data_IF_891987706442
#
_entry.id   IF_891987706442
#
_cell.length_a   1.000
_cell.length_b   1.000
_cell.length_c   1.000
_cell.angle_alpha   90.00
_cell.angle_beta   90.00
_cell.angle_gamma   90.00
#
_symmetry.space_group_name_H-M   'P 1'
#
loop_
_entity.id
_entity.type
_entity.pdbx_description
1 polymer ?
#
# COMPACT_ATOMS: atom_id res chain seq x y z
N UNK A 1 24.64 45.60 9.72
CA UNK A 1 24.46 43.99 10.32
C UNK A 1 23.61 43.64 11.68
N UNK A 2 22.79 42.60 11.81
CA UNK A 2 22.49 41.68 12.72
C UNK A 2 21.20 40.71 11.42
N UNK A 3 21.53 39.87 11.48
CA UNK A 3 21.07 38.67 11.06
C UNK A 3 21.07 37.80 12.04
N UNK A 4 19.89 37.91 12.95
CA UNK A 4 19.36 36.82 13.57
C UNK A 4 19.44 35.45 12.79
N UNK A 5 20.08 34.63 12.41
CA UNK A 5 19.82 33.01 11.92
C UNK A 5 18.90 32.73 12.97
N UNK A 6 17.84 32.05 12.98
CA UNK A 6 16.73 31.41 13.89
C UNK A 6 18.02 29.63 13.43
N UNK A 7 18.52 29.13 14.20
CA UNK A 7 18.89 27.61 14.09
C UNK A 7 17.47 27.44 14.43
N UNK A 8 16.39 27.12 13.39
CA UNK A 8 15.96 26.06 13.82
C UNK A 8 15.71 24.99 14.37
N UNK A 9 15.77 24.68 15.52
CA UNK A 9 15.89 23.21 16.18
C UNK A 9 15.66 21.91 15.48
N UNK A 10 16.46 21.25 14.86
CA UNK A 10 16.02 20.05 13.83
C UNK A 10 14.76 19.29 14.80
N UNK A 11 13.85 19.20 14.47
CA UNK A 11 12.99 18.19 15.35
C UNK A 11 13.35 16.68 15.98
N UNK A 12 13.19 16.31 16.83
CA UNK A 12 13.75 15.50 17.46
C UNK A 12 12.92 14.51 17.35
N UNK A 13 13.28 13.15 16.86
CA UNK A 13 12.39 11.67 16.78
C UNK A 13 12.12 11.85 17.60
N UNK A 14 10.68 10.90 16.95
CA UNK A 14 9.45 10.61 18.58
C UNK A 14 10.54 9.70 19.62
N UNK A 15 10.32 9.08 20.61
CA UNK A 15 10.90 8.41 21.99
C UNK A 15 9.99 7.21 21.79
N UNK A 16 10.84 5.95 21.95
CA UNK A 16 9.28 4.57 22.37
C UNK A 16 7.99 5.03 22.78
N UNK A 17 8.18 5.58 23.86
CA UNK A 17 7.12 6.00 24.51
C UNK A 17 5.89 6.83 24.18
N UNK A 18 6.51 8.13 22.97
CA UNK A 18 5.50 8.26 21.71
C UNK A 18 5.09 7.30 21.24
N UNK A 19 5.63 6.56 20.88
CA UNK A 19 5.10 5.63 19.48
C UNK A 19 4.25 4.91 19.70
N UNK A 20 4.78 3.81 21.67
CA UNK A 20 3.73 3.30 21.91
C UNK A 20 2.28 3.76 22.14
N UNK A 21 2.11 4.77 22.60
CA UNK A 21 1.21 5.49 22.77
C UNK A 21 0.34 6.35 21.13
N UNK A 22 0.81 6.71 20.05
CA UNK A 22 0.41 6.44 19.12
C UNK A 22 -0.08 5.21 18.11
N UNK A 23 0.74 3.95 18.86
CA UNK A 23 0.03 2.77 18.13
C UNK A 23 -1.16 2.09 19.26
N UNK A 24 -1.11 2.35 20.80
CA UNK A 24 -2.21 2.28 21.19
C UNK A 24 -3.48 3.16 21.42
N UNK A 25 -3.41 4.29 21.02
CA UNK A 25 -4.41 5.18 19.92
C UNK A 25 -5.04 5.29 18.37
N UNK A 26 -4.22 4.72 17.55
CA UNK A 26 -4.50 4.47 16.32
C UNK A 26 -5.34 3.10 16.21
N UNK A 27 -6.48 3.98 15.27
CA UNK A 27 -7.47 2.99 15.34
C UNK A 27 -8.45 2.97 15.78
N UNK A 28 -9.32 3.91 16.45
CA UNK A 28 -10.59 3.12 17.10
C UNK A 28 -11.25 3.04 15.92
N UNK A 29 -11.25 1.71 14.92
CA UNK A 29 -12.48 1.06 14.17
C UNK A 29 -13.79 0.97 15.05
N UNK A 30 -14.37 1.89 14.52
CA UNK A 30 -15.37 1.68 15.45
C UNK A 30 -15.79 1.31 16.79
N UNK A 31 -15.59 0.71 17.70
CA UNK A 31 -15.39 0.14 19.28
C UNK A 31 -14.58 -0.44 20.11
N UNK A 32 -13.15 -1.01 19.23
CA UNK A 32 -12.50 -1.92 19.66
C UNK A 32 -10.58 -1.26 19.35
N UNK A 33 -10.07 -1.79 20.34
CA UNK A 33 -8.17 -1.57 20.43
C UNK A 33 -7.93 -2.47 18.93
N UNK A 34 -7.09 -2.29 18.25
CA UNK A 34 -6.44 -2.60 17.29
C UNK A 34 -5.44 -3.78 17.99
N UNK A 35 -4.56 -2.70 18.50
CA UNK A 35 -3.26 -3.87 19.71
C UNK A 35 -3.72 -3.96 20.63
N UNK A 36 -3.35 -4.91 21.65
CA UNK A 36 -3.26 -4.51 23.07
C UNK A 36 -2.40 -3.97 23.59
N UNK A 37 -1.94 -3.43 24.60
CA UNK A 37 -1.12 -2.43 25.08
C UNK A 37 0.21 -3.25 25.35
N UNK A 38 -0.02 -4.57 25.62
CA UNK A 38 1.16 -5.12 25.45
C UNK A 38 1.82 -5.17 24.16
N UNK A 39 0.94 -5.53 23.22
CA UNK A 39 1.22 -5.75 21.85
C UNK A 39 1.98 -4.25 21.05
N UNK A 40 1.20 -3.37 21.57
CA UNK A 40 1.24 -1.81 21.05
C UNK A 40 2.87 -1.79 21.84
N UNK A 41 3.28 -2.21 23.07
CA UNK A 41 4.61 -1.46 23.81
C UNK A 41 5.97 -2.80 22.82
N UNK A 42 5.47 -3.83 22.98
CA UNK A 42 6.51 -4.50 21.95
C UNK A 42 6.71 -4.07 20.75
N UNK A 43 5.56 -4.05 19.60
CA UNK A 43 5.87 -3.32 18.56
C UNK A 43 6.65 -1.79 18.42
N UNK A 44 6.51 -0.81 19.61
CA UNK A 44 7.16 0.09 19.82
C UNK A 44 8.56 0.03 19.90
N UNK A 45 8.66 -0.71 20.67
CA UNK A 45 10.59 -0.92 20.50
C UNK A 45 11.04 -1.39 19.67
N UNK A 46 10.26 -2.12 18.40
CA UNK A 46 10.24 -3.11 17.62
C UNK A 46 11.03 -1.57 16.46
N UNK A 47 10.01 -0.81 16.30
CA UNK A 47 9.59 0.23 15.44
C UNK A 47 10.80 1.48 15.81
N UNK A 48 11.26 1.66 17.33
CA UNK A 48 11.97 2.72 17.57
C UNK A 48 13.85 1.68 17.54
N UNK A 49 13.98 0.96 17.80
CA UNK A 49 15.60 0.35 17.14
C UNK A 49 15.69 0.16 16.04
N UNK A 50 14.90 -0.48 15.31
CA UNK A 50 14.88 -0.61 13.86
C UNK A 50 14.63 0.77 13.12
N UNK A 51 14.06 1.75 13.30
CA UNK A 51 13.84 3.36 12.42
C UNK A 51 15.43 4.00 13.21
N UNK A 52 16.22 3.81 14.43
CA UNK A 52 17.03 4.21 15.10
C UNK A 52 18.35 3.39 13.94
N UNK A 53 18.36 2.29 13.82
CA UNK A 53 18.98 1.58 13.30
C UNK A 53 19.30 2.24 11.35
N UNK A 54 18.55 2.09 10.86
CA UNK A 54 18.21 2.74 9.59
C UNK A 54 18.62 4.18 9.55
N UNK A 55 18.49 4.77 10.91
CA UNK A 55 18.98 6.31 10.84
C UNK A 55 17.79 6.82 10.19
N UNK A 56 16.51 6.93 10.35
CA UNK A 56 15.07 6.67 10.08
C UNK A 56 14.53 8.28 11.28
N UNK A 57 15.00 9.25 10.60
CA UNK A 57 14.04 9.91 12.08
C UNK A 57 12.80 10.34 11.78
N UNK A 58 12.25 8.90 12.63
CA UNK A 58 10.72 9.15 13.01
C UNK A 58 9.79 10.15 13.51
N UNK A 59 8.68 11.14 13.01
CA UNK A 59 8.52 12.40 13.74
C UNK A 59 6.96 11.43 13.49
N UNK A 60 6.31 12.36 14.61
CA UNK A 60 4.78 12.66 14.24
C UNK A 60 4.44 13.87 13.45
N UNK A 61 4.21 13.55 12.21
CA UNK A 61 3.36 14.48 11.07
C UNK A 61 2.12 14.91 11.39
N UNK A 62 1.44 15.10 9.98
CA UNK A 62 0.09 15.49 9.63
C UNK A 62 -0.93 14.29 10.42
N UNK A 63 -1.97 14.44 11.74
CA UNK A 63 -2.90 13.98 11.35
C UNK A 63 -4.33 13.67 10.67
N UNK A 64 -4.72 12.92 9.91
CA UNK A 64 -5.54 13.00 9.18
C UNK A 64 -7.16 12.93 9.45
N UNK A 65 -7.67 13.51 9.49
CA UNK A 65 -9.00 13.40 10.50
C UNK A 65 -10.04 12.95 9.13
N UNK A 66 -10.64 11.91 9.56
CA UNK A 66 -11.72 11.00 9.20
C UNK A 66 -13.18 11.24 9.54
N UNK A 67 -13.92 11.64 8.98
CA UNK A 67 -15.40 11.68 9.45
C UNK A 67 -16.30 10.66 9.36
N UNK A 68 -16.84 10.03 10.33
CA UNK A 68 -17.65 8.70 10.23
C UNK A 68 -18.82 9.45 10.61
N UNK A 69 -19.91 9.05 10.20
CA UNK A 69 -21.01 9.34 10.49
C UNK A 69 -22.24 9.01 11.68
N UNK A 70 -22.05 10.18 12.46
CA UNK A 70 -22.70 9.98 14.01
C UNK A 70 -21.38 10.48 14.83
N UNK A 71 -20.03 10.45 14.78
CA UNK A 71 -19.09 10.05 15.57
C UNK A 71 -17.99 11.42 15.51
N UNK A 72 -17.63 11.78 16.55
CA UNK A 72 -16.12 12.67 16.30
C UNK A 72 -15.04 12.30 15.51
N UNK A 73 -14.85 13.12 14.84
CA UNK A 73 -13.44 12.55 13.48
C UNK A 73 -12.68 12.26 14.49
N UNK A 74 -12.47 10.83 13.59
CA UNK A 74 -10.98 9.92 14.10
C UNK A 74 -9.61 10.47 13.81
N UNK A 75 -8.97 10.49 14.32
CA UNK A 75 -7.08 11.44 13.39
C UNK A 75 -6.64 9.89 13.77
N UNK A 76 -5.93 9.68 12.18
CA UNK A 76 -4.83 8.89 11.82
C UNK A 76 -3.53 9.68 11.84
N UNK A 77 -2.65 8.93 13.14
CA UNK A 77 -1.54 9.02 13.17
C UNK A 77 -0.34 8.87 11.75
N UNK A 78 0.11 10.08 11.46
CA UNK A 78 1.11 9.44 10.32
C UNK A 78 2.89 10.36 10.43
N UNK A 79 3.58 9.90 9.69
CA UNK A 79 4.78 9.96 9.80
C UNK A 79 5.18 10.56 8.49
N UNK A 80 5.67 12.27 8.43
CA UNK A 80 6.22 12.63 6.99
C UNK A 80 7.03 11.98 5.95
N UNK A 81 7.13 12.04 5.18
CA UNK A 81 8.08 11.71 3.80
C UNK A 81 8.30 13.01 2.76
N UNK A 82 8.85 13.63 3.45
CA UNK A 82 10.17 15.05 3.26
C UNK A 82 10.35 14.83 1.94
N UNK A 83 10.12 15.83 1.03
CA UNK A 83 10.21 15.13 -0.43
C UNK A 83 9.87 13.74 -1.09
N UNK A 84 8.51 13.72 -0.91
CA UNK A 84 7.71 12.51 -1.94
C UNK A 84 7.30 13.39 -2.48
N UNK A 85 7.36 12.92 -3.98
CA UNK A 85 6.56 13.60 -5.24
C UNK A 85 5.46 14.38 -4.88
N UNK A 86 4.54 13.45 -4.04
CA UNK A 86 3.22 13.82 -3.71
C UNK A 86 3.12 14.73 -2.52
N UNK A 87 4.28 15.39 -2.10
CA UNK A 87 4.35 16.27 -0.63
C UNK A 87 4.16 17.79 -0.88
N UNK A 88 3.49 18.65 -0.41
CA UNK A 88 3.64 19.88 -0.13
C UNK A 88 4.89 20.72 -0.71
N UNK A 89 5.90 19.92 -0.71
CA UNK A 89 6.97 20.83 -1.18
C UNK A 89 7.78 20.20 -2.44
N UNK A 90 6.70 19.31 -3.15
CA UNK A 90 6.53 18.69 -4.83
C UNK A 90 6.75 19.69 -5.61
N UNK A 91 7.27 20.00 -6.96
CA UNK A 91 7.71 20.76 -7.93
C UNK A 91 6.10 20.78 -8.55
N UNK A 92 5.84 22.06 -8.13
CA UNK A 92 4.16 22.54 -8.35
C UNK A 92 3.83 21.78 -10.03
N UNK A 93 4.71 21.97 -11.22
CA UNK A 93 4.37 21.52 -12.64
C UNK A 93 5.17 20.21 -12.44
N UNK A 94 4.81 19.46 -11.67
CA UNK A 94 5.52 18.01 -12.01
C UNK A 94 3.46 17.18 -12.20
N UNK A 95 3.92 16.44 -12.98
CA UNK A 95 2.90 15.30 -13.61
C UNK A 95 1.99 14.92 -12.42
N UNK A 96 2.35 14.92 -11.20
CA UNK A 96 2.03 13.71 -9.91
C UNK A 96 1.94 14.56 -8.72
N UNK A 97 2.20 15.66 -8.74
CA UNK A 97 2.49 16.67 -7.85
C UNK A 97 1.35 17.28 -6.62
N UNK A 98 0.30 17.24 -7.65
CA UNK A 98 -0.66 18.36 -7.24
C UNK A 98 -2.10 17.77 -6.59
N UNK A 99 -2.47 16.72 -6.94
CA UNK A 99 -3.48 16.05 -6.94
C UNK A 99 -4.07 15.07 -5.71
N UNK A 100 -3.58 14.34 -5.26
CA UNK A 100 -3.64 13.96 -3.52
C UNK A 100 -2.82 13.72 -2.47
N UNK A 101 -3.03 13.78 -1.72
CA UNK A 101 -2.22 13.36 -0.28
C UNK A 101 -3.10 12.76 0.70
N UNK A 102 -2.34 11.79 1.67
CA UNK A 102 -2.94 11.10 2.37
C UNK A 102 -1.74 9.90 2.59
N UNK A 103 -1.71 9.03 4.12
CA UNK A 103 -1.37 7.79 4.12
C UNK A 103 -1.45 6.53 3.37
N UNK A 104 -0.43 6.15 3.34
CA UNK A 104 0.54 5.13 2.10
C UNK A 104 0.49 6.25 0.56
N UNK A 105 0.45 7.86 0.42
CA UNK A 105 0.96 8.45 -0.46
C UNK A 105 2.11 9.53 -0.20
N UNK A 106 1.90 10.14 0.61
CA UNK A 106 2.71 11.66 0.85
C UNK A 106 3.37 11.22 2.51
N UNK A 107 2.88 10.43 3.20
CA UNK A 107 2.85 10.22 4.65
C UNK A 107 3.45 8.78 4.95
N UNK A 108 3.76 7.86 5.82
CA UNK A 108 3.50 6.84 6.32
C UNK A 108 2.50 7.13 7.65
N UNK A 109 2.18 4.97 7.73
CA UNK A 109 1.29 4.88 8.72
C UNK A 109 1.99 4.22 9.59
N UNK A 110 1.70 4.49 11.33
CA UNK A 110 2.34 3.73 12.31
C UNK A 110 2.22 2.46 12.36
N UNK A 111 1.09 2.12 12.12
CA UNK A 111 0.11 0.50 12.45
C UNK A 111 1.05 -0.29 11.65
N UNK A 112 0.97 -0.11 10.21
CA UNK A 112 1.66 -0.52 8.90
C UNK A 112 3.11 -0.76 9.02
N UNK A 113 3.91 0.37 9.64
CA UNK A 113 4.97 0.52 9.35
C UNK A 113 5.20 -0.53 10.84
N UNK A 114 5.10 -0.32 12.02
CA UNK A 114 5.14 -1.39 13.05
C UNK A 114 4.93 -2.81 12.49
N UNK A 115 3.96 -3.31 12.04
CA UNK A 115 3.77 -4.57 11.13
C UNK A 115 4.79 -5.11 10.38
N UNK A 116 5.21 -4.36 9.67
CA UNK A 116 6.29 -4.52 8.55
C UNK A 116 7.87 -5.04 9.76
N UNK A 117 7.82 -3.75 10.69
CA UNK A 117 9.21 -4.29 11.63
C UNK A 117 8.79 -5.49 12.48
N UNK A 118 7.53 -5.96 12.75
CA UNK A 118 7.16 -7.33 13.23
C UNK A 118 7.73 -8.32 12.39
N UNK A 119 6.94 -7.97 11.33
CA UNK A 119 6.82 -9.25 10.55
C UNK A 119 8.48 -9.65 9.69
N UNK A 120 9.38 -8.32 9.59
CA UNK A 120 10.73 -8.18 9.13
C UNK A 120 11.47 -9.50 10.44
N UNK A 121 11.32 -8.68 11.65
CA UNK A 121 11.95 -9.56 13.06
C UNK A 121 11.49 -10.61 12.80
N UNK A 122 10.61 -10.88 12.39
CA UNK A 122 9.77 -12.53 12.23
C UNK A 122 10.50 -13.16 11.61
N UNK A 123 10.52 -12.34 10.25
CA UNK A 123 10.23 -13.68 9.15
C UNK A 123 11.81 -13.72 8.72
N UNK A 124 12.56 -12.90 8.58
CA UNK A 124 13.73 -12.43 8.00
C UNK A 124 14.99 -12.84 8.69
N UNK A 125 16.51 -13.38 8.68
CA UNK A 125 17.72 -13.22 8.95
C UNK A 125 17.57 -11.79 10.13
N UNK A 126 17.82 -11.91 10.86
CA UNK A 126 18.64 -11.11 11.97
C UNK A 126 19.81 -9.88 10.88
N UNK A 127 19.92 -10.47 9.95
CA UNK A 127 21.34 -9.28 9.60
C UNK A 127 20.75 -8.64 8.17
N UNK A 128 19.20 -9.02 7.94
CA UNK A 128 18.62 -8.92 6.93
C UNK A 128 18.01 -7.56 6.89
N UNK A 129 16.98 -7.51 7.59
CA UNK A 129 16.05 -6.72 8.83
C UNK A 129 17.00 -6.06 9.89
N UNK A 130 16.79 -4.60 9.54
CA UNK A 130 16.27 -3.77 8.76
C UNK A 130 17.10 -3.28 8.12
N UNK A 131 18.28 -4.00 8.24
CA UNK A 131 19.60 -3.09 7.39
C UNK A 131 19.66 -3.08 6.30
N UNK A 132 19.32 -4.12 5.69
CA UNK A 132 19.67 -4.21 4.09
C UNK A 132 18.56 -3.37 3.28
N UNK A 133 17.84 -3.14 3.82
CA UNK A 133 16.21 -1.95 3.53
C UNK A 133 16.56 -0.63 4.13
N UNK A 134 17.99 -0.76 4.48
CA UNK A 134 18.45 0.65 5.26
C UNK A 134 18.30 2.35 4.35
N UNK A 135 18.33 1.40 3.10
CA UNK A 135 19.11 2.80 1.92
C UNK A 135 17.08 3.22 1.19
N UNK A 136 16.39 2.23 1.17
CA UNK A 136 14.87 2.19 0.56
C UNK A 136 14.12 2.70 1.58
N UNK A 137 14.53 2.14 2.82
CA UNK A 137 13.17 2.80 4.25
C UNK A 137 13.81 4.36 4.22
N UNK A 138 14.75 4.84 3.85
CA UNK A 138 15.35 6.05 3.98
C UNK A 138 14.98 7.27 2.78
N UNK A 139 15.01 6.72 1.65
CA UNK A 139 14.08 6.71 0.36
C UNK A 139 12.81 6.82 0.34
N UNK A 140 12.49 8.73 0.22
CA UNK A 140 11.00 8.57 0.65
C UNK A 140 10.17 8.09 -0.71
N UNK A 141 10.73 8.24 -1.72
CA UNK A 141 9.98 7.86 -3.28
C UNK A 141 9.96 5.77 -3.05
N UNK A 142 10.82 5.27 -2.31
CA UNK A 142 10.82 3.71 -2.00
C UNK A 142 10.41 3.36 -0.76
N UNK A 143 10.07 4.15 0.26
CA UNK A 143 9.63 3.75 1.38
C UNK A 143 8.74 2.73 1.65
N UNK A 144 7.47 3.44 1.25
CA UNK A 144 6.14 2.89 1.22
C UNK A 144 6.29 1.62 0.38
N UNK A 145 6.83 1.68 -1.08
CA UNK A 145 6.74 0.44 -1.42
C UNK A 145 7.79 -0.68 -0.42
N UNK A 146 8.91 -0.25 0.40
CA UNK A 146 9.54 -0.73 0.88
C UNK A 146 8.77 -1.57 2.15
N UNK A 147 8.04 -1.06 2.75
CA UNK A 147 6.58 -1.44 3.52
C UNK A 147 5.89 -2.06 3.46
N UNK A 148 5.64 -1.92 2.17
CA UNK A 148 4.16 -2.99 1.24
C UNK A 148 5.14 -4.33 1.07
N UNK A 149 6.35 -4.14 0.48
CA UNK A 149 7.07 -5.44 0.25
C UNK A 149 7.41 -6.59 1.17
N UNK A 150 7.40 -6.25 2.64
CA UNK A 150 7.71 -6.75 4.09
C UNK A 150 5.99 -7.37 4.25
N UNK A 151 5.32 -6.34 4.10
CA UNK A 151 3.81 -6.64 4.53
C UNK A 151 2.73 -7.79 3.87
N UNK A 152 3.53 -7.89 2.49
CA UNK A 152 3.27 -9.15 1.80
C UNK A 152 4.04 -10.64 1.81
N UNK A 153 5.06 -10.72 2.88
CA UNK A 153 5.28 -11.94 3.11
C UNK A 153 4.11 -12.64 4.19
N UNK A 154 3.47 -11.52 4.91
CA UNK A 154 2.88 -12.04 6.23
C UNK A 154 1.52 -12.48 5.81
N UNK A 155 1.47 -11.93 4.12
CA UNK A 155 -0.23 -12.87 3.84
C UNK A 155 -0.25 -14.07 3.56
N UNK A 156 0.94 -15.49 3.27
CA UNK A 156 1.07 -16.54 3.17
C UNK A 156 0.94 -17.25 4.64
N UNK A 157 0.26 -18.41 4.50
CA UNK A 157 0.34 -19.24 5.33
C UNK A 157 1.96 -19.72 5.84
N UNK A 158 2.45 -19.61 7.13
CA UNK A 158 3.64 -19.88 7.49
C UNK A 158 4.81 -20.16 6.43
N UNK A 159 5.16 -18.72 5.69
CA UNK A 159 6.50 -18.74 4.83
C UNK A 159 7.62 -18.89 5.67
N UNK A 160 8.64 -19.85 5.29
CA UNK A 160 9.76 -20.37 5.64
C UNK A 160 10.74 -20.26 4.46
N UNK A 161 11.94 -20.12 4.68
CA UNK A 161 13.33 -20.07 4.25
C UNK A 161 13.21 -19.01 3.07
N UNK A 162 12.95 -17.89 3.90
CA UNK A 162 12.93 -16.93 2.61
C UNK A 162 13.89 -16.19 2.30
N UNK A 163 14.25 -16.12 0.99
CA UNK A 163 15.28 -15.54 0.03
C UNK A 163 14.97 -14.54 -0.39
N UNK A 164 15.43 -13.06 -0.24
CA UNK A 164 15.28 -12.40 -0.78
C UNK A 164 16.41 -11.94 -2.31
N UNK A 165 15.74 -10.93 -2.72
CA UNK A 165 16.47 -11.22 -4.24
C UNK A 165 16.92 -11.99 -4.98
N UNK A 166 15.95 -12.71 -5.48
CA UNK A 166 16.07 -14.49 -5.74
C UNK A 166 16.04 -14.46 -7.63
N UNK A 167 17.24 -14.84 -7.92
CA UNK A 167 17.76 -14.81 -9.39
C UNK A 167 17.03 -15.96 -9.91
N UNK A 168 15.86 -16.04 -10.71
CA UNK A 168 15.42 -17.27 -11.08
C UNK A 168 16.13 -17.37 -12.72
N UNK A 169 16.18 -16.36 -12.87
CA UNK A 169 16.63 -16.12 -14.77
C UNK A 169 18.51 -15.64 -14.48
N UNK A 170 19.33 -16.05 -14.74
CA UNK A 170 21.03 -15.68 -15.04
C UNK A 170 20.98 -14.94 -15.48
N UNK A 171 20.12 -13.94 -17.07
CA UNK A 171 20.41 -12.49 -17.50
C UNK A 171 18.73 -11.45 -16.74
N UNK A 172 17.89 -12.26 -16.31
CA UNK A 172 16.96 -11.98 -15.84
C UNK A 172 17.18 -10.85 -14.49
N UNK A 173 16.07 -10.07 -14.24
CA UNK A 173 16.00 -9.08 -12.64
C UNK A 173 15.60 -9.87 -11.99
N UNK A 174 16.05 -9.47 -10.86
CA UNK A 174 15.80 -9.96 -9.31
C UNK A 174 14.39 -10.31 -9.04
N UNK A 175 13.69 -11.39 -8.39
CA UNK A 175 12.48 -11.22 -7.48
C UNK A 175 12.68 -10.91 -6.64
N UNK A 176 11.75 -10.01 -6.06
CA UNK A 176 11.55 -9.68 -4.61
C UNK A 176 11.89 -10.63 -3.51
N UNK A 177 10.76 -11.76 -3.60
CA UNK A 177 10.94 -12.88 -2.74
C UNK A 177 11.45 -14.18 -3.25
N UNK A 178 11.36 -15.22 -2.43
CA UNK A 178 11.20 -16.52 -2.35
C UNK A 178 11.30 -17.44 -1.46
N UNK A 179 10.38 -18.67 -1.01
CA UNK A 179 9.82 -18.68 0.12
C UNK A 179 9.40 -20.20 0.06
N UNK A 180 9.20 -20.71 1.16
CA UNK A 180 8.45 -21.97 0.70
C UNK A 180 7.14 -21.60 2.22
N UNK A 181 5.91 -22.22 1.43
CA UNK A 181 4.40 -22.47 1.96
C UNK A 181 3.97 -23.42 1.74
N UNK A 182 4.13 -23.97 2.49
CA UNK A 182 2.96 -25.46 2.69
C UNK A 182 3.94 -26.53 1.70
N UNK A 183 4.92 -26.47 2.05
CA UNK A 183 5.87 -26.97 0.92
C UNK A 183 5.72 -26.82 -0.61
N UNK A 184 5.14 -25.44 -0.98
CA UNK A 184 5.29 -25.56 -2.47
C UNK A 184 6.25 -23.68 -2.23
N UNK A 185 7.06 -24.06 -3.32
CA UNK A 185 7.96 -22.80 -2.91
C UNK A 185 7.36 -21.37 -3.97
N UNK A 186 6.93 -20.32 -3.26
CA UNK A 186 6.90 -19.22 -3.98
C UNK A 186 8.14 -18.47 -4.31
N UNK A 187 8.18 -17.87 -5.65
CA UNK A 187 8.61 -16.52 -6.13
C UNK A 187 7.60 -15.62 -6.30
N UNK A 188 7.70 -14.54 -5.27
CA UNK A 188 6.88 -13.42 -5.16
C UNK A 188 7.44 -12.49 -5.56
N UNK A 189 7.19 -11.73 -6.31
CA UNK A 189 7.21 -10.52 -6.99
C UNK A 189 6.12 -8.93 -6.69
N UNK A 190 6.80 -8.42 -5.56
CA UNK A 190 5.54 -7.03 -4.88
C UNK A 190 5.94 -5.82 -6.10
N UNK A 191 4.12 -5.71 -6.15
CA UNK A 191 4.25 -3.98 -6.68
C UNK A 191 3.23 -3.49 -5.81
N UNK A 192 3.64 -2.08 -5.74
CA UNK A 192 3.18 -1.18 -5.03
C UNK A 192 2.31 0.33 -6.31
N UNK A 193 1.21 0.40 -6.87
CA UNK A 193 0.69 1.14 -7.21
C UNK A 193 0.18 1.96 -6.84
N UNK A 194 1.26 3.47 -6.58
CA UNK A 194 0.99 4.70 -5.93
C UNK A 194 -0.34 5.50 -6.98
N UNK A 195 0.27 5.03 -8.61
CA UNK A 195 -0.99 6.05 -9.11
C UNK A 195 -2.31 5.60 -9.33
N UNK A 196 -2.59 4.33 -8.53
CA UNK A 196 -3.86 4.18 -8.59
C UNK A 196 -4.98 5.13 -7.64
N UNK A 197 -4.13 5.93 -6.66
CA UNK A 197 -5.12 6.78 -6.13
C UNK A 197 -5.84 7.68 -7.13
N UNK A 198 -5.84 7.90 -8.28
CA UNK A 198 -6.22 8.45 -8.76
C UNK A 198 -7.90 8.35 -9.05
N UNK A 199 -7.77 6.59 -9.21
CA UNK A 199 -9.14 5.97 -9.16
C UNK A 199 -10.42 6.50 -8.09
N UNK A 200 -9.26 6.56 -7.07
CA UNK A 200 -10.68 7.45 -5.41
C UNK A 200 -10.84 8.85 -6.01
N UNK A 201 -9.85 9.67 -6.18
CA UNK A 201 -10.26 10.86 -6.35
C UNK A 201 -10.96 11.76 -7.70
N UNK A 202 -9.99 11.08 -8.68
CA UNK A 202 -10.82 11.37 -9.97
C UNK A 202 -12.54 10.45 -10.51
N UNK A 203 -12.36 9.42 -9.65
CA UNK A 203 -13.08 8.12 -9.70
C UNK A 203 -13.28 7.81 -11.60
N UNK A 204 -14.61 7.19 -12.03
CA UNK A 204 -14.66 6.46 -13.21
C UNK A 204 -13.88 7.42 -14.35
N UNK A 205 -13.88 9.24 -14.75
CA UNK A 205 -13.29 10.00 -15.29
C UNK A 205 -12.13 9.66 -15.76
N UNK A 206 -11.14 9.58 -14.69
CA UNK A 206 -9.71 9.22 -15.42
C UNK A 206 -9.54 7.85 -15.86
N UNK A 207 -8.75 7.89 -17.21
CA UNK A 207 -8.15 6.76 -17.56
C UNK A 207 -6.84 6.04 -17.24
N UNK A 208 -7.51 4.98 -16.67
CA UNK A 208 -6.20 4.28 -15.91
C UNK A 208 -5.42 3.09 -17.14
N UNK A 209 -4.14 3.44 -17.52
CA UNK A 209 -3.25 2.96 -18.32
C UNK A 209 -2.93 1.22 -17.73
N UNK A 210 -3.98 0.69 -17.54
CA UNK A 210 -3.73 -1.02 -16.79
C UNK A 210 -2.74 -1.69 -17.39
N UNK A 211 -2.21 -1.02 -19.02
CA UNK A 211 -1.00 -2.29 -18.93
C UNK A 211 0.41 -1.85 -18.32
N UNK A 212 0.66 -0.95 -17.90
CA UNK A 212 1.46 -0.19 -16.81
C UNK A 212 1.78 -0.82 -15.38
N UNK A 213 0.67 -1.50 -15.21
CA UNK A 213 0.61 -2.24 -13.93
C UNK A 213 1.33 -3.74 -13.94
N UNK A 214 1.84 -4.31 -15.03
CA UNK A 214 2.75 -5.11 -15.24
C UNK A 214 4.46 -5.02 -15.79
N UNK A 215 4.71 -3.80 -16.42
CA UNK A 215 5.48 -3.53 -16.95
C UNK A 215 7.02 -3.79 -16.72
N UNK A 216 7.23 -3.30 -15.30
CA UNK A 216 8.02 -3.76 -14.54
C UNK A 216 8.28 -5.44 -13.79
N UNK A 217 7.22 -6.19 -14.13
CA UNK A 217 7.13 -7.39 -13.52
C UNK A 217 7.77 -8.10 -14.60
N UNK A 218 7.58 -8.20 -15.87
CA UNK A 218 8.41 -8.57 -17.46
C UNK A 218 10.05 -8.83 -17.26
N UNK A 219 10.11 -10.20 -17.35
CA UNK A 219 11.73 -10.47 -17.45
C UNK A 219 12.35 -10.91 -16.48
N UNK A 220 11.43 -11.06 -15.45
CA UNK A 220 11.83 -11.74 -14.07
C UNK A 220 11.79 -13.06 -13.59
N UNK A 221 10.30 -13.55 -14.23
CA UNK A 221 9.99 -14.87 -13.95
C UNK A 221 10.42 -15.83 -15.29
N UNK A 222 11.28 -17.04 -15.45
CA UNK A 222 11.21 -18.06 -16.27
C UNK A 222 10.07 -18.93 -16.14
N UNK A 223 10.52 -20.22 -17.07
CA UNK A 223 9.79 -21.53 -16.55
C UNK A 223 9.76 -22.04 -15.37
N UNK A 224 8.88 -22.62 -14.56
CA UNK A 224 8.81 -22.94 -13.43
C UNK A 224 9.20 -24.35 -13.23
N UNK A 225 9.71 -25.14 -12.35
CA UNK A 225 9.61 -26.25 -12.24
C UNK A 225 8.38 -26.57 -11.30
N UNK A 226 8.07 -27.77 -11.18
CA UNK A 226 7.26 -28.51 -10.70
C UNK A 226 7.05 -28.45 -9.09
N UNK A 227 6.16 -28.09 -8.26
CA UNK A 227 6.01 -27.30 -6.97
C UNK A 227 6.11 -26.25 -6.36
N UNK A 228 6.71 -24.78 -8.11
CA UNK A 228 7.30 -23.83 -7.60
C UNK A 228 5.98 -23.05 -8.70
N UNK A 229 5.82 -21.77 -7.62
CA UNK A 229 4.75 -20.97 -8.19
C UNK A 229 5.28 -19.52 -8.49
N UNK A 230 5.07 -18.85 -9.87
CA UNK A 230 5.12 -17.45 -9.74
C UNK A 230 4.19 -16.86 -9.44
N UNK A 231 4.27 -15.79 -8.51
CA UNK A 231 3.19 -14.94 -8.20
C UNK A 231 3.71 -13.11 -7.96
N UNK A 232 2.77 -12.47 -8.93
CA UNK A 232 2.58 -10.91 -8.56
C UNK A 232 1.38 -10.73 -7.60
N UNK A 233 2.43 -10.26 -6.48
CA UNK A 233 1.59 -9.11 -5.51
C UNK A 233 1.27 -8.19 -5.59
N UNK A 234 -0.01 -7.01 -6.22
CA UNK A 234 -0.06 -6.20 -6.57
C UNK A 234 -0.65 -5.18 -4.84
N UNK A 235 -0.09 -4.40 -4.60
CA UNK A 235 -0.88 -3.43 -3.27
C UNK A 235 -1.49 -2.56 -4.37
N UNK A 236 -2.71 -1.82 -4.23
CA UNK A 236 -3.76 -0.75 -4.88
C UNK A 236 -4.24 0.04 -3.87
N UNK A 237 -5.04 0.86 -4.41
CA UNK A 237 -5.68 1.43 -3.39
C UNK A 237 -7.03 1.21 -3.05
N UNK A 238 -7.73 1.19 -5.04
CA UNK A 238 -8.85 0.73 -5.11
C UNK A 238 -8.94 -1.03 -5.32
N UNK A 239 -10.11 -1.75 -5.40
CA UNK A 239 -10.57 -3.17 -5.90
C UNK A 239 -10.12 -2.47 -7.62
N UNK A 240 -9.55 -3.58 -7.79
CA UNK A 240 -9.74 -3.91 -9.27
C UNK A 240 -11.15 -4.08 -10.05
N UNK A 241 -11.25 -2.96 -11.12
CA UNK A 241 -12.55 -2.84 -11.49
C UNK A 241 -12.95 -4.02 -12.51
N UNK A 242 -13.71 -3.88 -13.58
CA UNK A 242 -13.46 -4.56 -14.89
C UNK A 242 -12.53 -4.73 -15.74
N UNK A 243 -12.21 -2.94 -15.83
CA UNK A 243 -11.40 -3.14 -17.17
C UNK A 243 -9.55 -3.65 -16.70
N UNK A 244 -9.22 -3.50 -15.27
CA UNK A 244 -8.19 -3.92 -14.69
C UNK A 244 -8.06 -5.71 -14.74
N UNK A 245 -9.18 -6.26 -14.16
CA UNK A 245 -9.61 -8.03 -14.13
C UNK A 245 -9.58 -7.65 -15.72
N UNK A 246 -9.92 -7.55 -16.85
CA UNK A 246 -9.88 -8.28 -18.24
C UNK A 246 -8.55 -8.25 -18.46
N UNK A 247 -7.59 -7.14 -18.44
CA UNK A 247 -6.19 -6.64 -18.49
C UNK A 247 -5.32 -7.44 -17.88
N UNK A 248 -5.65 -7.86 -16.53
CA UNK A 248 -5.10 -9.31 -15.72
C UNK A 248 -4.87 -10.40 -16.29
N UNK A 249 -6.20 -10.77 -17.05
CA UNK A 249 -6.62 -12.19 -17.53
C UNK A 249 -6.05 -12.13 -19.02
N UNK A 250 -5.63 -11.45 -19.61
CA UNK A 250 -5.15 -10.88 -21.06
C UNK A 250 -3.52 -10.86 -20.79
N UNK A 251 -3.50 -10.38 -19.47
CA UNK A 251 -1.69 -10.75 -19.23
C UNK A 251 -1.51 -12.41 -18.79
N UNK A 252 -1.67 -12.86 -17.79
CA UNK A 252 -2.44 -14.44 -17.63
C UNK A 252 -1.86 -14.76 -19.02
N UNK A 253 -2.93 -15.14 -19.50
CA UNK A 253 -3.15 -15.70 -20.68
C UNK A 253 -1.72 -15.53 -21.64
N UNK A 254 -1.07 -14.47 -21.59
CA UNK A 254 0.62 -13.88 -22.79
C UNK A 254 1.40 -14.42 -21.98
N UNK A 255 1.52 -14.28 -20.62
CA UNK A 255 2.94 -14.85 -19.61
C UNK A 255 2.50 -16.13 -19.32
N UNK A 256 2.27 -17.21 -19.48
CA UNK A 256 2.68 -18.84 -19.21
C UNK A 256 3.51 -18.91 -17.40
N UNK A 257 4.86 -17.97 -17.59
CA UNK A 257 5.42 -18.48 -16.94
C UNK A 257 4.92 -17.91 -15.91
N UNK A 258 4.15 -16.76 -15.39
CA UNK A 258 3.02 -16.35 -14.13
C UNK A 258 1.70 -17.11 -13.90
N UNK A 259 1.93 -17.65 -12.62
CA UNK A 259 0.77 -18.65 -12.26
C UNK A 259 -0.39 -17.77 -11.91
N UNK A 260 0.12 -16.42 -10.88
CA UNK A 260 -1.25 -15.76 -10.49
C UNK A 260 -0.48 -14.14 -10.28
N UNK A 261 -1.61 -13.32 -10.39
CA UNK A 261 -1.37 -11.72 -10.20
C UNK A 261 -2.19 -11.62 -8.46
N UNK A 262 -2.39 -11.45 -7.33
CA UNK A 262 -3.36 -11.06 -6.43
C UNK A 262 -3.19 -9.69 -6.05
N UNK A 263 -4.33 -9.08 -6.17
CA UNK A 263 -4.36 -7.66 -5.71
C UNK A 263 -5.03 -7.48 -4.48
N UNK A 264 -4.06 -6.38 -3.54
CA UNK A 264 -4.24 -6.08 -2.33
C UNK A 264 -4.75 -4.52 -2.33
N UNK A 265 -5.86 -4.05 -2.25
CA UNK A 265 -6.65 -2.97 -2.05
C UNK A 265 -6.84 -2.81 -1.01
N UNK A 266 -5.95 -1.82 -0.63
CA UNK A 266 -6.12 -1.01 0.85
C UNK A 266 -7.45 -0.25 1.28
N UNK A 267 -8.43 -0.20 0.22
CA UNK A 267 -9.40 0.67 -0.04
C UNK A 267 -10.70 -0.67 -0.26
N UNK A 268 -11.07 -1.38 0.87
CA UNK A 268 -12.37 -1.90 0.22
C UNK A 268 -13.28 -2.43 0.78
N UNK A 269 -14.11 -1.00 0.90
CA UNK A 269 -15.15 -0.88 1.83
C UNK A 269 -16.73 -2.48 1.72
N UNK A 270 -16.40 -2.87 1.22
CA UNK A 270 -17.01 -4.80 0.74
C UNK A 270 -16.02 -5.59 1.21
N UNK A 271 -15.00 -5.80 1.46
CA UNK A 271 -14.44 -6.96 2.13
C UNK A 271 -14.15 -8.09 1.55
N UNK A 272 -13.75 -7.95 0.17
CA UNK A 272 -13.13 -8.84 -0.79
C UNK A 272 -12.27 -8.70 -1.29
N UNK A 273 -11.41 -8.75 -0.42
CA UNK A 273 -9.74 -8.88 -0.60
C UNK A 273 -8.96 -10.23 0.44
N UNK A 274 -7.90 -10.83 -0.59
CA UNK A 274 -7.51 -10.28 -2.11
C UNK A 274 -8.80 -10.57 -2.88
N UNK A 275 -8.22 -9.56 -4.20
CA UNK A 275 -8.92 -10.34 -5.82
C UNK A 275 -7.78 -11.28 -6.15
N UNK A 276 -8.16 -12.26 -6.39
CA UNK A 276 -7.22 -13.41 -6.73
C UNK A 276 -7.89 -13.26 -8.68
N UNK A 277 -6.67 -13.37 -9.25
CA UNK A 277 -6.03 -13.93 -11.19
C UNK A 277 -5.53 -15.23 -11.04
N UNK A 278 -5.72 -16.31 -10.59
CA UNK A 278 -4.64 -17.43 -10.80
C UNK A 278 -5.23 -18.76 -12.13
N UNK A 279 -3.68 -19.18 -12.66
CA UNK A 279 -4.15 -19.95 -13.32
C UNK A 279 -4.87 -21.58 -12.06
N UNK A 280 -4.27 -21.52 -11.09
CA UNK A 280 -4.85 -22.69 -9.71
C UNK A 280 -5.38 -21.82 -8.82
N UNK A 281 -6.33 -21.05 -9.27
CA UNK A 281 -7.11 -20.39 -7.57
C UNK A 281 -7.63 -21.03 -6.38
N UNK A 282 -7.73 -22.25 -6.34
CA UNK A 282 -8.17 -23.02 -5.08
C UNK A 282 -6.94 -23.56 -4.02
N UNK A 283 -5.52 -23.68 -5.00
CA UNK A 283 -4.38 -23.79 -4.67
C UNK A 283 -3.57 -22.36 -3.89
N UNK A 284 -3.68 -20.81 -4.67
CA UNK A 284 -3.29 -20.18 -3.99
C UNK A 284 -4.48 -19.62 -2.71
N UNK A 285 -5.50 -20.00 -2.98
CA UNK A 285 -6.76 -19.49 -1.82
C UNK A 285 -6.24 -20.48 -0.52
N UNK A 286 -5.81 -21.68 -0.66
CA UNK A 286 -5.32 -22.34 0.03
C UNK A 286 -3.91 -22.09 0.78
N UNK A 287 -3.04 -21.45 -0.11
CA UNK A 287 -1.48 -20.62 0.27
C UNK A 287 -1.59 -19.91 1.54
N UNK A 288 -2.80 -18.82 0.64
CA UNK A 288 -2.89 -17.31 1.15
C UNK A 288 -4.16 -17.72 2.33
N UNK A 289 -3.10 -16.49 3.73
CA UNK A 289 -3.76 -16.37 5.11
C UNK A 289 -4.61 -15.21 5.17
N UNK A 290 -4.63 -14.31 3.56
CA UNK A 290 -5.78 -13.27 3.43
C UNK A 290 -5.35 -12.19 4.28
N UNK A 291 -6.40 -11.40 4.96
CA UNK A 291 -7.06 -10.33 5.75
C UNK A 291 -6.87 -10.75 6.87
N UNK A 292 -6.09 -9.76 7.83
CA UNK A 292 -5.56 -10.01 9.37
C UNK A 292 -6.82 -8.61 10.31
N UNK A 293 -7.35 -9.10 11.27
CA UNK A 293 -7.47 -7.72 12.14
C UNK A 293 -7.28 -6.05 12.00
N UNK A 294 -6.03 -6.27 11.62
CA UNK A 294 -5.38 -4.91 11.53
C UNK A 294 -5.68 -4.22 10.13
N UNK A 295 -5.40 -5.63 8.98
CA UNK A 295 -5.75 -5.17 7.68
C UNK A 295 -7.64 -4.46 7.38
N UNK A 296 -8.51 -5.42 8.55
CA UNK A 296 -9.76 -4.92 8.17
C UNK A 296 -10.41 -3.88 9.00
N UNK A 297 -9.14 -3.07 9.56
CA UNK A 297 -9.42 -1.85 10.51
C UNK A 297 -8.90 -1.05 9.75
N UNK A 298 -7.94 -0.90 8.86
CA UNK A 298 -6.97 -0.35 7.99
C UNK A 298 -7.84 0.94 7.49
N UNK A 299 -7.83 1.66 7.03
CA UNK A 299 -7.85 2.88 6.20
C UNK A 299 -7.11 3.93 5.67
N UNK A 300 -7.43 4.50 4.59
CA UNK A 300 -6.06 5.25 4.44
C UNK A 300 -6.82 6.46 3.68
N UNK A 301 -7.38 7.86 4.76
CA UNK A 301 -7.48 8.44 3.70
C UNK A 301 -6.90 9.50 3.22
N UNK A 302 -7.19 9.36 1.75
CA UNK A 302 -6.96 10.20 0.59
C UNK A 302 -7.87 11.42 0.23
N UNK A 303 -7.14 12.63 0.08
CA UNK A 303 -7.52 13.85 -0.01
C UNK A 303 -7.34 14.17 -1.37
N UNK A 304 -8.25 14.93 -2.13
CA UNK A 304 -7.69 15.63 -3.09
C UNK A 304 -6.86 17.22 -3.10
N UNK A 305 -5.80 17.39 -3.05
CA UNK A 305 -5.22 18.50 -3.11
C UNK A 305 -5.46 20.33 -3.60
N UNK A 306 -5.98 20.16 -4.63
CA UNK A 306 -6.09 20.91 -5.49
C UNK A 306 -7.29 21.61 -6.01
N UNK A 307 -8.89 21.27 -5.89
CA UNK A 307 -10.20 21.42 -6.34
C UNK A 307 -11.14 21.83 -5.12
N UNK A 308 -11.36 23.61 -5.44
CA UNK A 308 -12.64 24.20 -4.64
C UNK A 308 -13.88 23.36 -4.53
N UNK A 309 -14.58 23.30 -3.40
CA UNK A 309 -15.45 22.59 -3.69
C UNK A 309 -16.53 22.54 -5.00
N UNK A 310 -16.60 23.78 -5.40
CA UNK A 310 -17.67 24.61 -6.70
C UNK A 310 -17.05 23.77 -8.13
N UNK A 311 -15.50 23.64 -8.19
CA UNK A 311 -14.98 23.42 -9.30
C UNK A 311 -15.16 21.90 -9.60
N UNK A 312 -15.11 20.82 -8.53
CA UNK A 312 -15.64 19.22 -8.17
C UNK A 312 -17.14 19.32 -8.58
N UNK A 313 -18.12 20.37 -9.13
CA UNK A 313 -19.80 20.45 -9.17
C UNK A 313 -19.64 20.38 -10.71
N UNK A 314 -18.32 21.63 -11.39
CA UNK A 314 -18.60 22.05 -12.66
C UNK A 314 -18.37 21.04 -13.84
N UNK A 315 -17.26 19.77 -12.84
CA UNK A 315 -16.78 18.94 -14.06
C UNK A 315 -17.56 17.70 -14.02
N UNK A 316 -18.98 17.68 -13.80
CA UNK A 316 -19.90 16.71 -13.90
C UNK A 316 -19.94 16.57 -15.50
N UNK A 317 -19.53 15.13 -16.04
CA UNK A 317 -19.54 15.34 -17.80
C UNK A 317 -21.16 15.78 -17.88
N UNK A 318 -21.46 17.18 -18.88
CA UNK A 318 -23.13 17.73 -19.08
C UNK A 318 -23.36 16.13 -19.75
N UNK A 319 -22.94 14.98 -20.30
CA UNK A 319 -23.86 13.92 -20.83
C UNK A 319 -24.49 13.10 -19.28
N UNK A 320 -23.69 13.04 -18.33
CA UNK A 320 -24.22 12.38 -16.91
C UNK A 320 -26.00 12.87 -17.08
N UNK A 321 -26.52 13.73 -17.48
CA UNK A 321 -27.52 14.24 -17.57
C UNK A 321 -28.50 13.85 -18.58
N UNK A 322 -28.06 13.31 -19.81
CA UNK A 322 -28.87 12.44 -20.83
C UNK A 322 -28.80 10.74 -20.22
N UNK A 323 -27.92 10.16 -19.82
CA UNK A 323 -28.10 9.11 -19.51
C UNK A 323 -29.00 9.16 -18.14
N UNK A 324 -30.01 9.71 -17.87
CA UNK A 324 -30.58 9.39 -16.30
C UNK A 324 -32.05 9.90 -17.14
N UNK A 325 -31.89 11.22 -18.41
CA UNK A 325 -32.81 11.45 -19.14
C UNK A 325 -33.89 10.27 -19.85
N UNK A 326 -32.71 8.96 -20.72
CA UNK A 326 -32.99 7.92 -21.14
C UNK A 326 -33.16 6.49 -20.77
N UNK A 327 -33.62 6.76 -19.14
CA UNK A 327 -33.85 5.77 -18.30
C UNK A 327 -35.39 5.71 -17.52
N UNK A 328 -35.97 7.24 -17.92
CA UNK A 328 -37.18 7.27 -16.95
C UNK A 328 -38.02 7.18 -18.27
N UNK A 329 -39.00 6.38 -18.33
CA UNK A 329 -39.94 6.12 -19.28
C UNK A 329 -41.06 7.34 -18.93
N UNK A 330 -41.25 8.06 -20.14
CA UNK A 330 -42.06 9.07 -20.23
C UNK A 330 -43.37 8.94 -19.49
N UNK A 331 -44.08 9.44 -19.09
CA UNK A 331 -45.40 9.38 -18.38
C UNK A 331 -46.26 9.46 -19.56
N UNK A 332 -47.24 8.33 -20.11
CA UNK A 332 -48.01 7.89 -20.68
C UNK A 332 -47.92 6.97 -22.20
N UNK A 333 -46.85 6.21 -22.10
CA UNK A 333 -46.42 4.73 -22.66
C UNK A 333 -47.31 3.93 -22.25
N UNK A 334 -48.58 3.52 -22.02
CA UNK A 334 -49.10 2.41 -22.36
C UNK A 334 -49.20 2.19 -23.66
#
# INVERSE_FOLDING_TARGET
MSQNARESAKPSSLTQVQVEEILRQCYPGMFETVLSAEESKERAAMVHIDMETVRFALRLGTSWPVQTQGFEPIWIPSYPLEGTMYGPEADPDGENNRDAAGPLISCGEFVRLSKACMLGRKLLSPGDWPQKFASKLRDTQQHLSTIEEILWLGRWNSPERIEMSYKQIPSGKDIDWRFICCDIKINLEVKYRLRDWQGIVDGPHFSRNFDSYFDDVLGKFGPRPDGELNVVGITTFTPPDRGLQECTQRFLENHAEIDAVIFWSVHDPKGKRPDIHARQPDLIKMLFKGADREDDLFCAPIRHLWRKSDERRAMRPAEAMDAISTMIPKPGDE
#
